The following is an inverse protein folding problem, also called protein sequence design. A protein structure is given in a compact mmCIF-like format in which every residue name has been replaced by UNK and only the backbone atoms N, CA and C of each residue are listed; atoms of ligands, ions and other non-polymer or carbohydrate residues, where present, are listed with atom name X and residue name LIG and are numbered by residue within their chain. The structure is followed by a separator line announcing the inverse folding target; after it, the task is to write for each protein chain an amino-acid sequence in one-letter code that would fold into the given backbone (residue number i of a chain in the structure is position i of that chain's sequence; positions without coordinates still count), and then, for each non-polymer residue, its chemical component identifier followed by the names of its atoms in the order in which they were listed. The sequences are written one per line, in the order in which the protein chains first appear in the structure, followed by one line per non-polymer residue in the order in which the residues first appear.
data_IF_995542338219
#
_entry.id   IF_995542338219
#
_cell.length_a   1.000
_cell.length_b   1.000
_cell.length_c   1.000
_cell.angle_alpha   90.00
_cell.angle_beta   90.00
_cell.angle_gamma   90.00
#
_symmetry.space_group_name_H-M   'P 1'
#
loop_
_entity.id
_entity.type
_entity.pdbx_description
1 polymer ?
#
# COMPACT_ATOMS: atom_id res chain seq x y z
N UNK A 1 12.40 18.64 -76.12
CA UNK A 1 12.62 19.05 -74.79
C UNK A 1 13.45 18.08 -74.48
N UNK A 2 14.84 18.40 -74.13
CA UNK A 2 15.60 17.53 -74.35
C UNK A 2 15.83 17.49 -72.74
N UNK A 3 15.67 16.68 -72.18
CA UNK A 3 15.88 16.09 -70.73
C UNK A 3 17.40 15.82 -70.53
N UNK A 4 18.09 16.62 -70.00
CA UNK A 4 19.67 16.42 -69.88
C UNK A 4 19.74 14.98 -69.07
N UNK A 5 20.35 13.62 -69.94
CA UNK A 5 21.09 12.59 -69.61
C UNK A 5 21.53 12.80 -68.30
N UNK A 6 22.68 13.71 -68.21
CA UNK A 6 22.97 13.61 -66.96
C UNK A 6 22.29 13.34 -65.45
N UNK A 7 21.01 14.66 -65.60
CA UNK A 7 20.06 14.79 -64.56
C UNK A 7 19.52 13.06 -64.08
N UNK A 8 19.14 12.26 -65.19
CA UNK A 8 18.73 11.35 -65.02
C UNK A 8 19.51 10.11 -64.30
N UNK A 9 20.89 10.33 -64.47
CA UNK A 9 21.19 9.22 -64.14
C UNK A 9 22.26 9.74 -62.47
N UNK A 10 22.03 10.91 -62.53
CA UNK A 10 22.31 11.33 -61.00
C UNK A 10 21.35 11.23 -60.51
N UNK A 11 19.55 11.54 -60.77
CA UNK A 11 18.53 10.53 -59.99
C UNK A 11 18.54 8.97 -59.85
N UNK A 12 19.01 8.09 -60.55
CA UNK A 12 19.08 7.01 -60.73
C UNK A 12 20.06 6.93 -59.60
N UNK A 13 20.93 7.40 -59.68
CA UNK A 13 22.11 6.88 -58.57
C UNK A 13 21.78 6.93 -57.14
N UNK A 14 20.97 8.41 -57.33
CA UNK A 14 20.34 8.85 -55.60
C UNK A 14 19.90 7.53 -55.09
N UNK A 15 18.41 7.19 -55.96
CA UNK A 15 17.77 6.11 -55.75
C UNK A 15 18.13 5.24 -55.62
N UNK A 16 19.37 4.48 -56.23
CA UNK A 16 20.01 3.37 -56.04
C UNK A 16 20.64 3.50 -54.42
N UNK A 17 21.75 4.39 -54.02
CA UNK A 17 22.06 4.60 -52.96
C UNK A 17 20.67 4.49 -51.80
N UNK A 18 19.43 5.31 -52.13
CA UNK A 18 18.52 5.20 -51.00
C UNK A 18 18.55 3.47 -50.70
N UNK A 19 18.40 2.53 -51.96
CA UNK A 19 17.78 1.32 -51.44
C UNK A 19 19.38 0.71 -51.24
N UNK A 20 20.14 1.17 -51.07
CA UNK A 20 21.60 0.34 -50.13
C UNK A 20 21.47 0.39 -49.02
N UNK A 21 21.51 1.86 -48.26
CA UNK A 21 21.34 2.00 -47.62
C UNK A 21 20.01 1.83 -46.19
N UNK A 22 18.77 1.41 -46.89
CA UNK A 22 18.01 0.49 -45.82
C UNK A 22 17.76 -0.94 -45.94
N UNK A 23 19.29 -1.64 -46.59
CA UNK A 23 19.90 -2.94 -46.47
C UNK A 23 20.43 -3.55 -45.13
N UNK A 24 20.69 -2.51 -44.02
CA UNK A 24 21.23 -2.24 -43.16
C UNK A 24 20.67 -2.76 -41.62
N UNK A 25 19.39 -2.55 -42.31
CA UNK A 25 18.50 -2.72 -40.83
C UNK A 25 18.43 -4.22 -40.46
N UNK A 26 19.09 -4.23 -38.52
CA UNK A 26 19.24 -5.64 -37.91
C UNK A 26 18.06 -6.41 -38.20
N UNK A 27 18.34 -7.24 -38.56
CA UNK A 27 16.94 -8.28 -38.58
C UNK A 27 16.09 -8.53 -37.30
N UNK A 28 14.71 -8.33 -37.56
CA UNK A 28 13.85 -8.97 -36.31
C UNK A 28 14.97 -10.01 -35.65
N UNK A 29 14.93 -9.57 -33.65
CA UNK A 29 15.69 -10.73 -33.00
C UNK A 29 14.92 -11.85 -33.50
N UNK A 30 15.58 -13.11 -33.90
CA UNK A 30 15.22 -14.90 -34.13
C UNK A 30 14.29 -15.18 -32.95
N UNK A 31 13.45 -15.71 -33.03
CA UNK A 31 12.69 -16.75 -32.03
C UNK A 31 13.19 -17.02 -30.97
N UNK A 32 12.98 -16.47 -29.51
CA UNK A 32 13.51 -17.09 -28.11
C UNK A 32 13.94 -18.49 -28.44
N UNK A 33 15.11 -19.39 -27.98
CA UNK A 33 15.47 -20.17 -28.04
C UNK A 33 14.58 -21.28 -27.14
N UNK A 34 14.15 -22.40 -27.22
CA UNK A 34 13.23 -23.20 -26.23
C UNK A 34 13.19 -23.13 -24.92
N UNK A 35 13.20 -22.86 -23.95
CA UNK A 35 13.09 -23.15 -22.62
C UNK A 35 14.40 -24.34 -22.14
N UNK A 36 14.88 -23.81 -21.45
CA UNK A 36 15.87 -25.04 -21.17
C UNK A 36 15.08 -25.99 -20.53
N UNK A 37 15.56 -27.29 -20.06
CA UNK A 37 14.91 -28.94 -19.66
C UNK A 37 15.05 -27.94 -18.53
N UNK A 38 13.27 -28.29 -17.78
CA UNK A 38 12.82 -28.32 -16.07
C UNK A 38 14.38 -28.84 -15.48
N UNK A 39 14.56 -28.23 -14.39
CA UNK A 39 15.37 -28.97 -13.61
C UNK A 39 14.71 -30.47 -13.16
N UNK A 40 15.53 -31.31 -12.98
CA UNK A 40 15.22 -32.11 -11.74
C UNK A 40 14.45 -32.04 -10.49
N UNK A 41 13.32 -32.53 -10.68
CA UNK A 41 12.50 -32.55 -8.95
C UNK A 41 13.71 -32.90 -8.22
N UNK A 42 13.80 -31.68 -6.76
CA UNK A 42 14.15 -32.33 -6.22
C UNK A 42 13.87 -33.84 -4.92
N UNK A 43 14.75 -34.31 -4.22
CA UNK A 43 14.91 -35.21 -3.50
C UNK A 43 13.78 -34.93 -3.47
N UNK A 44 12.50 -36.45 -2.89
CA UNK A 44 11.69 -36.66 -2.72
C UNK A 44 11.69 -36.54 -1.18
N UNK A 45 11.60 -35.70 0.00
CA UNK A 45 11.61 -36.20 1.23
C UNK A 45 11.30 -37.59 1.78
N UNK A 46 11.88 -38.29 2.69
CA UNK A 46 11.55 -39.46 2.91
C UNK A 46 10.31 -39.22 3.56
N UNK A 47 9.32 -40.64 3.44
CA UNK A 47 7.79 -40.88 3.78
C UNK A 47 7.75 -40.29 5.39
N UNK A 48 8.69 -40.46 6.25
CA UNK A 48 8.92 -40.32 7.53
C UNK A 48 9.19 -39.10 8.06
N UNK A 49 9.26 -38.44 6.82
CA UNK A 49 9.39 -36.41 7.46
C UNK A 49 8.14 -35.82 6.82
N UNK A 50 7.16 -36.64 6.38
CA UNK A 50 5.59 -36.13 5.85
C UNK A 50 5.04 -36.24 6.64
N UNK A 51 4.35 -35.15 7.44
CA UNK A 51 3.36 -35.10 8.58
C UNK A 51 2.31 -34.56 8.23
N UNK A 52 2.02 -35.13 6.97
CA UNK A 52 0.96 -34.10 6.18
C UNK A 52 -0.51 -34.17 7.13
N UNK A 53 -0.45 -35.19 8.17
CA UNK A 53 -1.67 -35.32 9.11
C UNK A 53 -1.68 -34.22 10.02
N UNK A 54 -0.28 -33.75 10.32
CA UNK A 54 0.01 -32.25 11.43
C UNK A 54 -1.18 -31.13 10.71
N UNK A 55 -1.06 -31.54 9.52
CA UNK A 55 -1.68 -29.78 8.69
C UNK A 55 -3.28 -30.56 8.55
N UNK A 56 -3.13 -31.42 7.91
CA UNK A 56 -4.34 -31.92 6.73
C UNK A 56 -4.88 -33.19 7.94
N UNK A 57 -5.68 -33.00 8.71
CA UNK A 57 -6.42 -33.35 9.80
C UNK A 57 -8.03 -32.94 9.88
N UNK A 58 -8.48 -34.06 10.18
CA UNK A 58 -10.17 -32.84 10.56
C UNK A 58 -10.12 -32.22 11.92
N UNK A 59 -9.05 -31.98 12.37
CA UNK A 59 -9.40 -31.42 13.54
C UNK A 59 -9.06 -29.87 13.86
N UNK A 60 -9.44 -29.23 14.49
CA UNK A 60 -10.24 -27.68 14.29
C UNK A 60 -8.52 -26.56 13.82
N UNK A 61 -7.40 -27.22 14.18
CA UNK A 61 -6.53 -26.23 13.87
C UNK A 61 -6.50 -25.65 12.19
N UNK A 62 -6.57 -26.19 11.16
CA UNK A 62 -6.42 -25.82 9.58
C UNK A 62 -7.99 -25.74 9.16
N UNK A 63 -9.26 -26.19 9.67
CA UNK A 63 -10.09 -25.95 9.15
C UNK A 63 -10.93 -25.10 10.10
N UNK A 64 -10.74 -24.67 11.14
CA UNK A 64 -11.07 -23.24 11.41
C UNK A 64 -10.41 -22.20 11.10
N UNK A 65 -9.00 -22.25 10.74
CA UNK A 65 -8.43 -20.81 10.56
C UNK A 65 -8.62 -20.60 9.45
N UNK A 66 -9.07 -21.54 7.77
CA UNK A 66 -9.63 -21.67 6.86
C UNK A 66 -10.72 -20.93 7.20
N UNK A 67 -11.67 -21.00 7.52
CA UNK A 67 -12.84 -20.41 7.59
C UNK A 67 -12.87 -19.26 8.04
N UNK A 68 -11.96 -18.66 9.17
CA UNK A 68 -11.56 -17.46 10.06
C UNK A 68 -11.39 -16.63 8.36
N UNK A 69 -10.26 -17.17 7.74
CA UNK A 69 -10.09 -16.39 6.71
C UNK A 69 -10.45 -15.84 5.82
N UNK A 70 -11.26 -17.09 5.07
CA UNK A 70 -12.04 -16.98 4.28
C UNK A 70 -13.53 -16.18 4.18
N UNK A 71 -14.45 -16.62 5.33
CA UNK A 71 -15.20 -15.98 5.63
C UNK A 71 -15.32 -14.78 6.55
N UNK A 72 -14.27 -14.32 6.95
CA UNK A 72 -14.17 -13.40 7.90
C UNK A 72 -13.02 -12.10 7.63
N UNK A 73 -11.74 -12.79 6.78
CA UNK A 73 -11.16 -11.54 6.54
C UNK A 73 -10.95 -10.86 5.50
N UNK A 74 -10.82 -9.18 5.71
CA UNK A 74 -10.41 -8.81 4.37
C UNK A 74 -9.62 -9.40 3.20
N UNK A 75 -8.49 -9.62 3.77
CA UNK A 75 -7.35 -10.83 2.60
C UNK A 75 -7.81 -11.75 2.06
N UNK A 76 -8.83 -12.60 2.67
CA UNK A 76 -9.55 -13.55 2.37
C UNK A 76 -11.21 -12.86 1.49
N UNK A 77 -11.66 -12.16 1.61
CA UNK A 77 -13.29 -12.10 1.17
C UNK A 77 -13.26 -10.61 0.13
N UNK A 78 -11.84 -9.81 0.24
CA UNK A 78 -11.57 -8.49 -0.53
C UNK A 78 -11.72 -9.18 -1.89
N UNK A 79 -11.61 -8.07 -3.10
CA UNK A 79 -10.75 -8.29 -4.56
C UNK A 79 -10.29 -7.35 -4.48
N UNK A 80 -9.60 -6.34 -4.06
CA UNK A 80 -8.51 -6.06 -4.65
C UNK A 80 -7.39 -6.40 -4.68
N UNK A 81 -7.05 -7.48 -4.53
CA UNK A 81 -6.17 -8.69 -5.41
C UNK A 81 -6.16 -8.49 -6.57
N UNK A 82 -7.33 -8.37 -7.36
CA UNK A 82 -7.19 -8.07 -8.73
C UNK A 82 -6.16 -6.73 -9.40
N UNK A 83 -5.57 -6.00 -8.60
CA UNK A 83 -4.93 -4.55 -8.67
C UNK A 83 -3.23 -5.40 -8.98
N UNK A 84 -3.26 -6.71 -8.35
CA UNK A 84 -1.58 -7.21 -8.55
C UNK A 84 -1.31 -7.33 -9.97
N UNK A 85 -2.62 -7.08 -10.86
CA UNK A 85 -1.96 -7.18 -12.28
C UNK A 85 -1.51 -6.26 -12.83
N UNK A 86 -0.84 -5.45 -12.19
CA UNK A 86 -0.52 -4.02 -12.36
C UNK A 86 0.96 -4.23 -11.76
N UNK A 87 2.09 -3.71 -12.67
CA UNK A 87 3.29 -3.91 -12.15
C UNK A 87 3.67 -3.17 -10.51
N UNK A 88 2.84 -1.94 -10.45
CA UNK A 88 3.08 -0.48 -9.66
C UNK A 88 2.09 -1.56 -7.83
N UNK A 89 1.80 -2.28 -8.32
CA UNK A 89 0.68 -2.94 -7.40
C UNK A 89 0.75 -4.07 -6.74
N UNK A 90 1.62 -4.88 -7.90
CA UNK A 90 1.60 -6.37 -7.34
C UNK A 90 2.44 -6.86 -6.25
N UNK A 91 2.90 -5.33 -5.85
CA UNK A 91 4.09 -5.78 -4.89
C UNK A 91 3.32 -5.82 -3.23
N UNK A 92 1.51 -5.73 -3.33
CA UNK A 92 1.30 -5.68 -2.16
C UNK A 92 -0.06 -6.15 -2.32
N UNK A 93 -0.63 -6.37 -3.20
CA UNK A 93 -1.88 -6.42 -4.09
C UNK A 93 -1.59 -7.60 -5.13
N UNK A 94 -2.87 -9.14 -4.56
CA UNK A 94 -2.27 -10.62 -5.22
C UNK A 94 -1.04 -11.55 -4.21
N UNK A 95 -1.26 -12.45 -4.33
CA UNK A 95 -0.34 -13.50 -3.56
C UNK A 95 1.04 -13.68 -4.16
N UNK A 96 0.82 -13.46 -5.52
CA UNK A 96 2.39 -14.08 -6.29
C UNK A 96 3.35 -13.04 -6.42
N UNK A 97 3.08 -11.51 -6.86
CA UNK A 97 3.76 -10.87 -6.40
C UNK A 97 4.18 -10.08 -4.80
N UNK A 98 3.34 -10.35 -3.79
CA UNK A 98 3.38 -9.61 -2.75
C UNK A 98 4.85 -11.13 -1.97
N UNK A 99 4.83 -12.07 -2.33
CA UNK A 99 5.63 -13.34 -1.73
C UNK A 99 6.53 -12.95 -2.57
N UNK A 100 6.85 -12.93 -4.06
CA UNK A 100 7.90 -12.70 -4.41
C UNK A 100 8.64 -11.45 -4.21
N UNK A 101 7.93 -10.47 -3.62
CA UNK A 101 8.57 -9.37 -3.22
C UNK A 101 9.65 -9.66 -2.08
N UNK A 102 8.32 -10.31 -1.21
CA UNK A 102 8.92 -9.93 0.35
C UNK A 102 10.37 -10.91 0.47
N UNK A 103 9.77 -12.31 -0.30
CA UNK A 103 10.95 -13.12 -0.01
C UNK A 103 12.62 -12.26 -0.67
N UNK A 104 12.73 -11.73 -1.61
CA UNK A 104 13.55 -11.08 -2.05
C UNK A 104 14.40 -9.77 -1.66
N UNK A 105 13.40 -9.44 -0.16
CA UNK A 105 13.19 -8.29 0.46
C UNK A 105 13.67 -6.92 -0.44
N UNK A 106 12.52 -6.63 -1.47
CA UNK A 106 12.40 -5.68 -2.08
C UNK A 106 11.51 -4.46 -1.78
N UNK A 107 11.71 -3.18 -1.79
CA UNK A 107 10.42 -2.43 -1.42
C UNK A 107 9.46 -2.71 -2.15
N UNK A 108 7.98 -1.89 -1.56
CA UNK A 108 6.56 -2.35 -2.31
C UNK A 108 6.51 -1.64 -4.02
N UNK A 109 7.30 -0.83 -4.16
CA UNK A 109 7.25 -0.03 -5.40
C UNK A 109 8.52 -0.42 -6.30
N UNK A 110 8.73 -1.83 -6.12
CA UNK A 110 10.22 -2.31 -6.94
C UNK A 110 9.71 -2.85 -8.30
N UNK A 111 10.65 -2.14 -9.22
CA UNK A 111 9.90 -1.96 -10.55
C UNK A 111 10.41 -3.78 -11.02
N UNK A 112 11.20 -4.49 -10.42
CA UNK A 112 11.26 -6.32 -11.17
C UNK A 112 10.00 -7.00 -10.35
N UNK A 113 8.97 -5.95 -9.64
CA UNK A 113 7.97 -7.02 -8.82
C UNK A 113 7.04 -6.64 -9.87
N UNK A 114 6.90 -7.94 -10.99
CA UNK A 114 5.92 -8.14 -12.08
C UNK A 114 4.36 -8.38 -11.67
N UNK A 115 3.29 -7.70 -12.43
CA UNK A 115 1.92 -8.56 -12.09
C UNK A 115 1.79 -9.69 -13.08
N UNK A 116 0.88 -10.18 -12.28
CA UNK A 116 0.55 -11.73 -13.65
C UNK A 116 -0.54 -11.85 -14.11
N UNK A 117 -0.74 -12.46 -14.59
CA UNK A 117 -2.15 -12.64 -15.20
C UNK A 117 -3.06 -13.56 -14.32
N UNK A 118 -4.30 -13.25 -14.32
CA UNK A 118 -5.26 -14.07 -13.56
C UNK A 118 -4.70 -14.21 -12.30
N UNK A 119 -4.36 -12.89 -11.32
CA UNK A 119 -3.74 -13.07 -10.10
C UNK A 119 -4.16 -13.58 -9.19
N UNK A 120 -3.93 -14.46 -8.42
CA UNK A 120 -4.43 -14.97 -7.12
C UNK A 120 -4.89 -14.45 -5.92
N UNK A 121 -5.49 -14.61 -5.41
CA UNK A 121 -6.15 -13.77 -4.16
C UNK A 121 -5.18 -14.04 -2.91
N UNK A 122 -4.89 -12.90 -1.79
CA UNK A 122 -4.42 -13.60 -0.87
C UNK A 122 -4.61 -15.19 -0.58
N UNK A 123 -3.69 -15.89 -0.04
CA UNK A 123 -4.51 -17.13 0.50
C UNK A 123 -3.19 -17.67 1.88
N UNK A 124 -3.33 -18.79 2.72
CA UNK A 124 -2.05 -19.41 3.00
C UNK A 124 -0.45 -19.12 2.97
N UNK A 125 -0.56 -18.99 1.72
CA UNK A 125 1.11 -19.49 1.13
C UNK A 125 1.70 -17.86 0.70
N UNK A 126 0.67 -16.96 0.89
CA UNK A 126 1.01 -15.72 0.41
C UNK A 126 1.69 -14.89 1.80
N UNK A 127 1.60 -15.99 3.36
CA UNK A 127 1.93 -15.47 4.40
C UNK A 127 3.00 -16.38 5.16
N UNK A 128 2.43 -17.79 4.82
CA UNK A 128 3.07 -18.68 5.04
C UNK A 128 3.86 -20.04 4.25
N UNK A 129 4.92 -20.26 4.80
CA UNK A 129 5.83 -21.22 3.59
C UNK A 129 5.47 -22.17 3.48
N UNK A 130 4.14 -22.62 3.21
CA UNK A 130 3.94 -24.07 3.18
C UNK A 130 3.80 -24.86 2.27
N UNK A 131 4.50 -26.15 2.14
CA UNK A 131 4.68 -27.03 1.58
C UNK A 131 6.55 -26.81 0.92
N UNK A 132 7.25 -25.58 1.80
CA UNK A 132 8.50 -25.78 1.62
C UNK A 132 9.35 -27.08 2.44
N UNK A 133 8.89 -26.94 3.31
CA UNK A 133 9.72 -28.28 4.17
C UNK A 133 8.99 -29.51 4.65
N UNK A 134 7.68 -29.24 4.41
CA UNK A 134 6.54 -30.65 4.43
C UNK A 134 5.98 -30.65 6.41
N UNK A 135 6.68 -30.11 7.07
CA UNK A 135 6.78 -30.07 9.00
C UNK A 135 6.27 -28.98 9.43
N UNK A 136 6.05 -28.87 10.48
CA UNK A 136 5.30 -27.57 11.28
C UNK A 136 6.34 -26.37 10.97
N UNK A 137 7.29 -26.77 10.50
CA UNK A 137 8.28 -25.33 10.18
C UNK A 137 7.44 -24.29 8.58
N UNK A 138 6.78 -25.03 7.79
CA UNK A 138 6.36 -24.86 6.69
C UNK A 138 4.84 -23.22 7.58
N UNK A 139 4.71 -23.05 9.06
CA UNK A 139 3.99 -21.79 9.91
C UNK A 139 4.91 -21.03 9.55
N UNK A 140 6.15 -21.02 9.38
CA UNK A 140 6.88 -19.98 9.43
C UNK A 140 6.61 -18.66 8.48
N UNK A 141 6.63 -17.50 8.97
CA UNK A 141 6.26 -16.57 8.31
C UNK A 141 6.90 -16.15 6.91
N UNK A 142 6.62 -15.69 5.93
CA UNK A 142 7.26 -15.54 4.46
C UNK A 142 7.91 -13.98 5.06
N UNK A 143 9.16 -14.43 4.92
CA UNK A 143 10.17 -13.51 4.92
C UNK A 143 10.80 -13.26 6.22
N UNK A 144 11.06 -14.36 7.06
CA UNK A 144 11.53 -14.47 8.12
C UNK A 144 11.34 -13.50 9.55
N UNK A 145 10.31 -12.63 9.63
CA UNK A 145 10.28 -11.69 10.34
C UNK A 145 10.91 -10.42 10.19
N UNK A 146 11.78 -10.33 9.43
CA UNK A 146 13.02 -9.23 9.30
C UNK A 146 12.08 -7.63 9.40
N UNK A 147 12.76 -6.90 9.82
CA UNK A 147 12.48 -5.50 10.35
C UNK A 147 12.13 -4.98 8.85
N UNK A 148 11.08 -4.21 8.50
CA UNK A 148 10.62 -4.18 7.56
C UNK A 148 11.20 -1.95 7.47
N UNK A 149 12.07 -1.72 6.41
CA UNK A 149 12.55 -0.54 6.02
C UNK A 149 11.40 -0.06 5.18
N UNK A 150 11.26 1.07 6.00
CA UNK A 150 9.81 2.26 4.69
C UNK A 150 10.21 2.72 3.15
N UNK A 151 9.46 2.74 2.71
CA UNK A 151 9.95 3.25 1.14
C UNK A 151 9.78 4.23 1.36
N UNK A 152 9.25 5.15 1.58
CA UNK A 152 9.11 6.63 1.92
C UNK A 152 8.89 7.48 3.14
N UNK A 153 9.50 6.92 4.28
CA UNK A 153 10.17 7.41 5.56
C UNK A 153 11.70 6.86 5.75
N UNK A 154 12.14 7.72 6.64
CA UNK A 154 13.74 7.08 7.03
C UNK A 154 13.39 6.13 7.91
N UNK A 155 12.45 5.73 8.19
CA UNK A 155 12.42 5.10 9.70
C UNK A 155 11.96 3.47 9.32
N UNK A 156 12.05 2.34 10.55
CA UNK A 156 12.08 1.22 9.94
C UNK A 156 10.87 0.54 11.39
N UNK A 157 10.37 -0.55 10.83
CA UNK A 157 9.09 -1.11 11.57
C UNK A 157 10.00 -2.40 11.68
N UNK A 158 9.92 -2.56 13.42
CA UNK A 158 10.69 -3.71 14.05
C UNK A 158 9.76 -4.45 15.09
N UNK A 159 8.62 -5.00 14.88
CA UNK A 159 7.02 -5.59 15.61
C UNK A 159 7.11 -7.00 15.62
N UNK A 160 8.12 -7.49 15.56
CA UNK A 160 8.38 -9.10 15.51
C UNK A 160 7.75 -9.76 14.43
N UNK A 161 6.37 -10.67 14.53
CA UNK A 161 5.58 -11.42 13.63
C UNK A 161 4.69 -10.28 12.77
N UNK A 162 4.54 -9.11 13.31
CA UNK A 162 3.66 -7.48 12.89
C UNK A 162 4.38 -6.98 11.61
N UNK A 163 6.24 -7.66 10.98
CA UNK A 163 6.97 -7.22 10.10
C UNK A 163 6.45 -7.62 8.87
N UNK A 164 5.51 -8.76 8.93
CA UNK A 164 4.99 -9.08 7.66
C UNK A 164 3.38 -8.63 7.39
N UNK A 165 3.06 -7.68 7.95
CA UNK A 165 1.56 -7.25 8.15
C UNK A 165 2.83 -5.31 7.52
N UNK A 166 3.16 -4.93 8.37
CA UNK A 166 4.20 -4.15 8.18
C UNK A 166 4.48 -3.92 6.14
N UNK A 167 5.09 -4.96 6.44
CA UNK A 167 5.43 -4.92 3.84
C UNK A 167 4.20 -4.61 3.45
N UNK A 168 2.93 -4.31 3.88
CA UNK A 168 2.04 -4.13 3.07
C UNK A 168 1.62 -2.59 3.88
N UNK A 169 0.76 -2.93 4.74
CA UNK A 169 0.68 -1.64 5.96
C UNK A 169 1.38 -0.39 6.04
N UNK A 170 1.74 0.18 4.87
CA UNK A 170 3.00 1.43 5.02
C UNK A 170 2.50 2.32 4.22
N UNK A 171 2.91 3.71 4.00
CA UNK A 171 2.64 5.06 3.21
C UNK A 171 3.46 4.72 2.11
N UNK A 172 2.57 4.16 1.20
CA UNK A 172 3.04 4.14 -0.49
C UNK A 172 2.71 5.10 -1.31
N UNK A 173 2.65 6.45 -1.10
CA UNK A 173 2.80 7.48 -1.79
C UNK A 173 4.38 8.38 -0.86
N UNK A 174 5.28 8.88 -2.24
CA UNK A 174 6.28 9.81 -1.29
C UNK A 174 5.40 11.23 -1.42
N UNK A 175 6.48 11.96 -0.77
CA UNK A 175 6.22 13.33 0.27
C UNK A 175 6.09 14.34 -1.24
N UNK A 176 5.45 15.00 -1.18
CA UNK A 176 4.99 16.25 -2.22
C UNK A 176 6.21 16.47 -2.57
N UNK A 177 6.12 17.22 -3.63
CA UNK A 177 7.13 18.66 -3.94
C UNK A 177 7.22 19.75 -3.86
N UNK A 178 7.34 20.48 -3.05
CA UNK A 178 7.20 22.09 -2.55
C UNK A 178 7.93 22.76 -3.44
N UNK A 179 6.98 23.94 -4.26
CA UNK A 179 7.85 24.79 -5.34
C UNK A 179 7.31 26.16 -4.73
N UNK A 180 8.27 26.46 -4.57
CA UNK A 180 7.70 28.06 -4.35
C UNK A 180 6.83 28.19 -3.29
N UNK A 181 7.19 27.08 -1.77
CA UNK A 181 5.69 27.32 -0.65
C UNK A 181 4.57 26.64 -1.39
N UNK A 182 4.56 26.20 -2.00
CA UNK A 182 2.87 25.96 -2.49
C UNK A 182 3.70 24.01 -3.59
N UNK A 183 2.13 23.25 -3.09
CA UNK A 183 2.01 21.85 -3.64
C UNK A 183 1.36 21.75 -4.44
N UNK A 184 1.84 21.26 -5.65
CA UNK A 184 0.96 21.19 -7.28
C UNK A 184 0.28 19.48 -6.94
N UNK A 185 -1.10 19.87 -6.29
CA UNK A 185 -2.22 18.32 -6.35
C UNK A 185 -2.27 17.76 -7.81
N UNK A 186 -2.32 16.93 -8.19
CA UNK A 186 -2.40 16.41 -9.50
C UNK A 186 -3.65 14.96 -9.45
N UNK A 187 -4.18 14.91 -8.43
CA UNK A 187 -5.23 13.44 -8.32
C UNK A 187 -6.44 14.05 -6.99
N UNK A 188 -7.50 13.95 -7.75
CA UNK A 188 -8.43 13.84 -6.32
C UNK A 188 -7.68 12.84 -5.20
N UNK A 189 -6.47 11.79 -5.26
CA UNK A 189 -6.60 10.88 -4.70
C UNK A 189 -5.29 11.39 -3.53
N UNK A 190 -4.72 12.67 -3.35
CA UNK A 190 -3.88 13.21 -3.05
C UNK A 190 -3.94 12.40 -1.19
N UNK A 191 -2.95 12.15 -0.92
CA UNK A 191 -2.55 11.90 0.23
C UNK A 191 -1.57 10.32 0.27
N UNK A 192 -1.44 9.61 1.69
CA UNK A 192 -0.58 8.64 2.02
C UNK A 192 -1.06 7.30 1.14
N UNK A 193 -2.56 7.21 0.55
CA UNK A 193 -2.71 5.75 -0.32
C UNK A 193 -3.47 5.07 1.46
N UNK A 194 -4.31 3.77 1.43
CA UNK A 194 -4.20 3.15 2.65
C UNK A 194 -3.30 2.51 3.10
N UNK A 195 -3.56 1.78 4.36
CA UNK A 195 -2.38 0.69 5.02
C UNK A 195 -1.42 1.68 5.63
N UNK A 196 -1.80 2.72 6.47
CA UNK A 196 -0.55 3.60 7.17
C UNK A 196 -0.19 3.29 8.49
N UNK A 197 -0.88 2.05 9.25
CA UNK A 197 -0.82 2.14 10.57
C UNK A 197 1.08 1.93 11.02
N UNK A 198 1.08 1.43 9.97
CA UNK A 198 3.17 1.17 10.62
C UNK A 198 3.42 2.17 10.81
N UNK A 199 3.97 3.62 10.33
CA UNK A 199 4.06 4.67 10.25
C UNK A 199 3.43 5.23 11.43
N UNK A 200 1.89 5.26 11.29
CA UNK A 200 1.48 5.33 12.52
C UNK A 200 1.84 4.92 13.85
N UNK A 201 2.00 4.00 13.83
CA UNK A 201 2.43 3.06 15.35
C UNK A 201 4.01 3.46 15.46
N UNK A 202 4.67 3.98 14.69
CA UNK A 202 5.95 4.61 15.43
C UNK A 202 5.31 6.15 15.27
N UNK A 203 4.87 6.53 14.81
CA UNK A 203 5.13 8.01 15.30
C UNK A 203 5.69 8.62 13.80
N UNK A 204 5.49 8.25 13.24
CA UNK A 204 6.38 9.05 11.42
C UNK A 204 5.14 9.00 10.18
N UNK A 205 5.31 9.91 9.16
CA UNK A 205 4.71 9.74 8.14
C UNK A 205 3.85 10.96 8.13
N UNK A 206 3.32 11.77 9.01
CA UNK A 206 2.81 13.07 8.76
C UNK A 206 3.85 14.04 7.98
N UNK A 207 3.09 15.11 7.94
CA UNK A 207 3.60 16.08 6.90
C UNK A 207 3.46 17.70 8.12
N UNK A 208 4.65 18.59 7.58
CA UNK A 208 4.72 19.76 8.53
C UNK A 208 5.63 19.50 9.78
N UNK A 209 5.10 20.51 10.64
CA UNK A 209 6.57 20.57 12.14
C UNK A 209 5.86 19.65 13.12
N UNK A 210 5.51 18.34 12.92
CA UNK A 210 4.55 17.57 14.01
C UNK A 210 5.70 16.39 14.36
N UNK A 211 6.02 16.77 14.81
CA UNK A 211 6.84 15.44 15.59
C UNK A 211 6.29 13.99 16.28
N UNK A 212 6.52 13.07 15.86
CA UNK A 212 5.63 11.63 16.65
C UNK A 212 7.15 11.04 17.67
N UNK A 213 6.57 10.22 18.07
CA UNK A 213 7.24 9.09 19.15
C UNK A 213 6.63 7.66 19.09
N UNK A 214 7.19 6.64 18.99
CA UNK A 214 6.41 5.41 19.01
C UNK A 214 5.59 5.24 19.82
N UNK A 215 4.60 4.53 19.70
CA UNK A 215 3.15 4.30 20.48
C UNK A 215 3.68 3.11 21.11
N UNK A 216 3.39 3.63 22.63
CA UNK A 216 3.02 2.19 23.65
C UNK A 216 2.90 1.26 23.27
N UNK A 217 1.38 1.40 22.10
CA UNK A 217 1.21 -0.38 21.57
C UNK A 217 2.31 -1.26 20.66
N UNK A 218 3.04 -0.10 20.11
CA UNK A 218 4.56 -0.66 19.28
C UNK A 218 5.18 -0.98 20.41
N UNK A 219 5.68 -0.30 21.16
CA UNK A 219 6.74 -0.68 22.04
C UNK A 219 6.28 -1.76 23.43
N UNK A 220 5.22 -2.18 23.32
CA UNK A 220 4.88 -2.79 24.47
C UNK A 220 4.15 -4.20 24.07
N UNK A 221 3.25 -3.99 23.12
CA UNK A 221 2.68 -5.41 22.56
C UNK A 221 3.71 -6.28 22.31
N UNK A 222 3.27 -7.23 22.55
CA UNK A 222 4.40 -8.81 21.79
C UNK A 222 4.07 -8.76 20.90
N UNK A 223 4.77 -8.53 19.69
CA UNK A 223 4.41 -9.66 17.97
C UNK A 223 3.29 -8.18 17.55
N UNK A 224 3.06 -7.09 17.79
CA UNK A 224 2.80 -5.62 17.81
C UNK A 224 1.30 -5.74 17.28
N UNK A 225 0.98 -5.74 15.72
CA UNK A 225 -0.12 -5.64 15.33
C UNK A 225 -1.10 -7.30 15.43
N UNK A 226 -0.12 -8.52 15.61
CA UNK A 226 -0.64 -9.72 15.66
C UNK A 226 -1.44 -9.66 17.36
N UNK A 227 -0.10 -8.72 18.21
CA UNK A 227 -0.46 -9.33 19.47
C UNK A 227 -2.30 -8.60 19.78
N UNK A 228 -2.60 -7.74 18.86
CA UNK A 228 -4.05 -6.89 18.98
C UNK A 228 -4.84 -7.90 17.67
N UNK A 229 -4.52 -8.26 16.73
CA UNK A 229 -5.26 -8.65 15.33
C UNK A 229 -5.41 -9.91 15.43
N UNK A 230 -4.53 -10.37 16.27
CA UNK A 230 -4.79 -12.16 15.78
C UNK A 230 -5.24 -12.70 16.89
N UNK A 231 -5.00 -11.74 18.30
CA UNK A 231 -4.74 -12.55 19.66
C UNK A 231 -3.48 -13.42 20.13
N UNK A 232 -4.13 -14.51 21.04
CA UNK A 232 -4.03 -15.76 21.89
C UNK A 232 -3.66 -16.90 20.69
N UNK A 233 -4.54 -16.74 20.37
CA UNK A 233 -5.21 -18.03 19.49
C UNK A 233 -4.89 -18.22 18.02
N UNK A 234 -4.02 -16.61 17.39
CA UNK A 234 -3.70 -16.31 16.49
C UNK A 234 -5.22 -16.37 15.06
N UNK A 235 -6.20 -15.92 15.52
CA UNK A 235 -7.76 -15.72 14.71
C UNK A 235 -7.07 -14.76 13.88
N UNK A 236 -7.46 -15.76 12.20
CA UNK A 236 -7.14 -15.08 11.06
C UNK A 236 -8.39 -14.24 10.55
N UNK A 237 -9.14 -14.09 10.93
CA UNK A 237 -10.13 -12.80 11.46
C UNK A 237 -9.90 -11.24 10.78
N UNK A 238 -8.35 -11.40 11.45
CA UNK A 238 -7.45 -10.24 12.06
C UNK A 238 -7.97 -9.23 12.30
N UNK A 239 -9.73 -9.32 13.01
CA UNK A 239 -10.52 -8.46 14.09
C UNK A 239 -10.07 -8.59 15.36
N UNK A 240 -9.67 -7.50 15.72
CA UNK A 240 -9.30 -6.64 17.38
C UNK A 240 -10.10 -7.68 18.39
N UNK A 241 -10.21 -7.71 19.54
CA UNK A 241 -11.08 -7.99 20.21
C UNK A 241 -10.73 -7.16 21.29
N UNK A 242 -12.05 -6.58 22.50
CA UNK A 242 -11.83 -5.77 23.68
C UNK A 242 -10.86 -6.52 24.56
N UNK A 243 -11.32 -7.58 24.79
CA UNK A 243 -10.20 -8.43 25.35
C UNK A 243 -8.74 -8.22 25.74
N UNK A 244 -7.98 -7.98 23.83
CA UNK A 244 -6.80 -8.02 24.33
C UNK A 244 -6.26 -6.03 25.05
N UNK A 245 -7.27 -5.64 24.94
CA UNK A 245 -7.03 -4.01 25.76
C UNK A 245 -6.96 -3.82 26.87
N UNK A 246 -7.89 -5.49 27.42
CA UNK A 246 -7.46 -5.35 28.95
C UNK A 246 -6.66 -5.91 29.36
N UNK A 247 -5.76 -6.73 28.70
CA UNK A 247 -4.27 -6.86 29.53
C UNK A 247 -3.41 -5.60 30.54
N UNK A 248 -3.35 -4.40 29.29
CA UNK A 248 -3.37 -3.18 30.05
C UNK A 248 -4.43 -2.06 30.59
N UNK A 249 -5.29 -2.46 29.59
CA UNK A 249 -7.02 -0.78 29.95
C UNK A 249 -7.78 -2.47 30.71
N UNK A 250 -7.38 -2.35 32.07
CA UNK A 250 -8.52 -3.34 32.59
C UNK A 250 -9.85 -3.24 32.32
N UNK A 251 -10.47 -1.75 32.32
CA UNK A 251 -11.83 -1.50 32.82
C UNK A 251 -12.18 -1.05 30.85
N UNK A 252 -11.42 -1.97 30.14
CA UNK A 252 -12.11 -1.07 28.89
C UNK A 252 -12.96 -2.15 28.26
N UNK A 253 -13.94 -1.33 28.04
CA UNK A 253 -15.18 -1.93 27.96
C UNK A 253 -15.98 -2.25 25.83
N UNK A 254 -14.98 -1.32 25.54
CA UNK A 254 -15.24 -1.23 23.48
C UNK A 254 -13.48 -0.72 23.70
N UNK A 255 -13.90 -0.23 22.35
CA UNK A 255 -12.38 0.28 21.80
C UNK A 255 -12.02 1.41 21.85
N UNK A 256 -13.23 2.39 22.50
CA UNK A 256 -13.15 3.69 22.55
C UNK A 256 -12.33 3.97 23.91
N UNK A 257 -11.32 3.43 24.02
CA UNK A 257 -10.11 3.59 25.57
C UNK A 257 -10.22 4.90 25.72
N UNK A 258 -10.34 5.77 27.20
CA UNK A 258 -10.55 7.13 27.50
C UNK A 258 -11.24 8.14 26.75
N UNK A 259 -12.20 7.44 25.62
CA UNK A 259 -12.87 8.39 25.04
C UNK A 259 -11.93 8.75 23.33
N UNK A 260 -11.00 8.31 23.24
CA UNK A 260 -9.48 8.43 22.57
C UNK A 260 -10.17 8.51 21.04
N UNK A 261 -10.99 7.41 20.62
CA UNK A 261 -11.74 7.48 19.08
C UNK A 261 -13.04 8.39 19.23
N UNK A 262 -13.53 8.20 19.96
CA UNK A 262 -14.84 9.57 20.06
C UNK A 262 -14.04 11.30 19.37
N UNK A 263 -12.66 11.80 20.36
CA UNK A 263 -12.11 12.41 20.22
C UNK A 263 -11.52 12.52 18.75
N UNK A 264 -10.80 11.73 18.19
CA UNK A 264 -10.23 11.99 16.81
C UNK A 264 -11.18 12.10 15.87
N UNK A 265 -12.13 10.94 15.78
CA UNK A 265 -13.84 11.01 15.09
C UNK A 265 -14.13 12.94 14.98
N UNK A 266 -14.24 13.30 15.89
CA UNK A 266 -14.96 14.75 16.26
C UNK A 266 -13.90 15.68 15.53
N UNK A 267 -12.70 15.46 15.34
CA UNK A 267 -11.56 16.21 14.52
C UNK A 267 -11.42 15.72 13.39
N UNK A 268 -11.83 14.97 13.37
CA UNK A 268 -11.63 14.02 11.48
C UNK A 268 -12.97 14.71 10.93
N UNK A 269 -14.42 14.73 11.34
CA UNK A 269 -15.35 15.66 11.08
C UNK A 269 -15.29 17.00 10.91
N UNK A 270 -14.56 18.15 11.80
CA UNK A 270 -14.48 19.35 11.74
C UNK A 270 -13.69 19.48 10.59
N UNK A 271 -12.67 18.86 10.66
CA UNK A 271 -11.89 18.90 9.46
C UNK A 271 -12.46 18.73 8.07
N UNK A 272 -13.18 17.51 7.84
CA UNK A 272 -13.87 17.45 6.92
C UNK A 272 -14.89 18.51 6.42
N UNK A 273 -15.56 19.21 7.32
CA UNK A 273 -16.23 20.37 7.17
C UNK A 273 -15.68 21.39 6.68
N UNK A 274 -14.20 21.80 7.32
CA UNK A 274 -13.64 22.70 7.01
C UNK A 274 -12.63 22.93 5.28
N UNK A 275 -13.15 21.40 5.33
CA UNK A 275 -12.35 21.51 3.58
C UNK A 275 -13.41 21.74 2.69
N UNK A 276 -14.53 21.34 3.17
CA UNK A 276 -15.96 21.60 2.08
C UNK A 276 -16.12 22.66 1.82
N UNK A 277 -16.11 23.52 3.66
CA UNK A 277 -16.33 25.24 3.45
C UNK A 277 -14.98 26.18 2.41
N UNK A 278 -13.84 25.73 2.76
CA UNK A 278 -13.03 25.90 1.90
C UNK A 278 -12.99 25.85 0.67
N UNK A 279 -13.93 24.98 0.26
CA UNK A 279 -13.80 24.60 -1.67
C UNK A 279 -12.23 24.07 -2.04
N UNK A 280 -11.87 22.50 -1.12
CA UNK A 280 -10.49 21.89 -1.29
C UNK A 280 -11.60 20.65 -1.49
N UNK A 281 -12.55 19.75 -1.04
CA UNK A 281 -13.31 18.56 -0.42
C UNK A 281 -14.33 19.07 -1.41
N UNK A 282 -14.75 17.87 -2.47
CA UNK A 282 -15.97 18.12 -3.17
C UNK A 282 -17.36 17.62 -2.40
N UNK A 283 -18.05 17.69 -1.75
CA UNK A 283 -19.07 17.21 -0.86
C UNK A 283 -19.89 16.00 -1.79
N UNK A 284 -19.94 16.31 -3.34
CA UNK A 284 -21.22 15.14 -4.12
C UNK A 284 -19.43 13.60 -3.92
N UNK A 285 -18.49 13.69 -3.68
CA UNK A 285 -17.79 12.52 -3.40
C UNK A 285 -17.52 11.56 -2.03
N UNK A 286 -18.12 12.33 -1.32
CA UNK A 286 -17.77 11.54 -0.04
C UNK A 286 -18.36 10.40 0.51
N UNK A 287 -18.89 9.55 -0.60
CA UNK A 287 -19.50 8.30 -0.62
C UNK A 287 -17.74 7.36 -1.00
N UNK A 288 -17.02 8.09 -1.99
CA UNK A 288 -15.67 7.59 -2.18
C UNK A 288 -14.83 8.05 -1.36
N UNK A 289 -14.12 7.96 -0.28
CA UNK A 289 -12.87 8.66 0.68
C UNK A 289 -12.14 8.43 -0.14
N UNK A 290 -11.73 7.76 -1.04
CA UNK A 290 -10.59 7.75 -1.83
C UNK A 290 -10.42 9.10 -3.01
N UNK A 291 -11.51 9.59 -3.42
CA UNK A 291 -11.87 10.58 -4.21
C UNK A 291 -12.31 11.90 -3.78
N UNK A 292 -11.58 12.98 -2.64
CA UNK A 292 -12.04 14.10 -1.82
C UNK A 292 -11.63 15.12 -2.55
N UNK A 293 -10.24 14.91 -2.66
CA UNK A 293 -9.95 16.79 -3.57
C UNK A 293 -10.26 16.78 -4.89
N UNK A 294 -10.86 18.36 -5.00
CA UNK A 294 -11.27 18.53 -6.18
C UNK A 294 -11.10 20.35 -6.25
N UNK A 295 -11.09 20.83 -7.68
CA UNK A 295 -10.80 22.03 -8.06
C UNK A 295 -12.41 23.21 -7.98
N UNK A 296 -12.58 23.26 -7.57
CA UNK A 296 -14.14 24.38 -7.41
C UNK A 296 -14.00 25.79 -8.28
N UNK A 297 -14.77 25.80 -9.73
CA UNK A 297 -14.98 27.02 -10.40
C UNK A 297 -16.30 27.44 -9.69
N UNK A 298 -16.23 28.67 -9.00
CA UNK A 298 -17.16 29.89 -8.79
C UNK A 298 -18.30 29.98 -9.87
N UNK A 299 -17.63 30.44 -10.77
CA UNK A 299 -18.07 31.19 -11.91
C UNK A 299 -19.06 30.42 -12.85
N UNK A 300 -18.79 29.39 -13.25
CA UNK A 300 -19.43 28.02 -13.45
C UNK A 300 -20.18 26.97 -12.49
N UNK A 301 -20.38 26.83 -10.73
CA UNK A 301 -20.46 26.58 -10.01
C UNK A 301 -20.23 25.21 -10.18
N UNK A 302 -19.22 24.67 -10.19
CA UNK A 302 -18.20 23.43 -10.93
C UNK A 302 -17.49 22.76 -10.21
N UNK A 303 -17.63 21.59 -9.71
CA UNK A 303 -16.40 20.56 -9.90
C UNK A 303 -15.64 20.36 -11.02
N UNK A 304 -14.31 19.92 -10.61
CA UNK A 304 -13.16 18.97 -11.77
C UNK A 304 -12.51 18.67 -10.90
N UNK A 305 -11.48 17.49 -11.26
CA UNK A 305 -10.59 16.59 -10.84
C UNK A 305 -9.65 17.36 -11.00
N UNK A 306 -8.49 17.58 -10.39
CA UNK A 306 -6.74 17.68 -10.09
C UNK A 306 -6.24 16.51 -11.09
N UNK A 307 -5.52 17.24 -11.78
CA UNK A 307 -4.79 16.57 -12.79
C UNK A 307 -3.24 17.34 -12.79
N UNK A 308 -2.35 16.50 -13.70
CA UNK A 308 -0.76 16.80 -13.87
C UNK A 308 -1.43 18.00 -14.94
N UNK A 309 -2.41 18.59 -16.09
CA UNK A 309 -2.00 19.55 -16.78
C UNK A 309 -3.17 20.51 -16.55
N UNK A 310 -3.87 20.22 -15.18
CA UNK A 310 -4.94 20.86 -14.33
C UNK A 310 -4.59 21.14 -12.72
N UNK A 311 -3.50 21.32 -12.01
CA UNK A 311 -3.55 20.73 -10.57
C UNK A 311 -4.07 21.92 -9.98
N UNK A 312 -4.60 21.74 -8.56
CA UNK A 312 -5.09 21.97 -7.34
C UNK A 312 -3.55 22.98 -7.16
N UNK A 313 -3.61 23.88 -6.93
CA UNK A 313 -2.06 25.03 -6.39
C UNK A 313 -2.61 25.20 -5.17
N UNK A 314 -2.23 24.59 -4.13
CA UNK A 314 -2.67 25.39 -2.54
C UNK A 314 -0.94 25.11 -1.85
N UNK A 315 -1.04 26.16 -0.64
CA UNK A 315 0.11 26.75 0.14
C UNK A 315 0.31 25.09 0.76
N UNK A 316 1.43 24.94 1.14
CA UNK A 316 2.33 23.83 1.49
C UNK A 316 1.53 23.53 2.68
N UNK A 317 1.47 24.27 3.76
CA UNK A 317 0.86 23.77 4.88
C UNK A 317 -0.86 23.40 4.55
N UNK A 318 -1.75 23.99 3.51
CA UNK A 318 -2.56 23.29 3.47
C UNK A 318 -2.74 21.91 2.87
N UNK A 319 -1.88 21.32 2.16
CA UNK A 319 -1.46 20.33 1.50
C UNK A 319 -0.91 19.32 2.53
N UNK A 320 -0.27 20.32 3.36
CA UNK A 320 0.04 18.92 4.51
C UNK A 320 -1.21 18.85 5.49
N UNK A 321 -2.07 19.17 5.59
CA UNK A 321 -2.92 19.50 6.47
C UNK A 321 -4.16 18.46 5.67
N UNK A 322 -4.51 18.35 4.54
CA UNK A 322 -4.76 17.43 3.87
C UNK A 322 -4.26 15.76 3.48
N UNK A 323 -3.00 15.98 3.97
CA UNK A 323 -2.14 14.70 3.97
C UNK A 323 -2.56 13.84 5.19
N UNK A 324 -2.57 14.97 6.44
CA UNK A 324 -2.40 14.11 7.39
C UNK A 324 -3.87 14.08 7.54
N UNK A 325 -4.88 14.50 7.68
CA UNK A 325 -6.34 14.08 7.04
C UNK A 325 -6.81 12.76 6.80
N UNK A 326 -5.28 12.57 5.71
CA UNK A 326 -5.86 11.29 5.06
C UNK A 326 -5.18 10.26 5.60
N UNK A 327 -4.18 10.43 5.92
CA UNK A 327 -3.23 9.90 7.17
C UNK A 327 -3.85 9.05 8.14
N UNK A 328 -4.41 9.67 8.41
CA UNK A 328 -5.33 9.43 10.31
C UNK A 328 -6.68 8.88 9.68
N UNK A 329 -6.99 9.08 8.55
CA UNK A 329 -8.39 8.20 8.28
C UNK A 329 -8.03 7.43 7.85
N UNK A 330 -6.85 7.20 7.01
CA UNK A 330 -6.42 5.41 6.28
C UNK A 330 -5.85 4.33 7.10
N UNK A 331 -5.20 5.31 8.30
CA UNK A 331 -5.03 4.67 9.83
C UNK A 331 -6.05 3.90 10.41
N UNK A 332 -7.38 3.77 10.06
CA UNK A 332 -8.94 3.46 10.21
C UNK A 332 -8.75 2.88 12.02
N UNK A 333 -7.97 3.15 12.53
CA UNK A 333 -7.86 2.86 14.17
C UNK A 333 -8.74 4.27 15.40
N UNK A 334 -8.68 5.12 14.33
CA UNK A 334 -9.41 6.18 15.17
C UNK A 334 -7.77 6.66 16.24
N UNK A 335 -7.36 6.38 16.38
CA UNK A 335 -6.39 6.85 17.26
C UNK A 335 -5.45 5.59 18.39
N UNK A 336 -6.17 4.47 17.54
CA UNK A 336 -5.99 3.77 18.55
C UNK A 336 -4.49 3.52 18.36
N UNK A 337 -4.02 3.22 17.53
CA UNK A 337 -2.70 3.14 17.06
C UNK A 337 -1.79 3.51 17.81
N UNK A 338 -1.79 5.14 17.83
CA UNK A 338 -1.11 6.20 18.70
C UNK A 338 -2.02 7.78 18.42
N UNK A 339 -2.45 7.68 19.57
CA UNK A 339 -3.47 8.22 20.23
C UNK A 339 -2.43 9.72 20.10
N UNK A 340 -1.39 9.82 20.68
CA UNK A 340 -0.91 11.40 20.77
C UNK A 340 -0.59 12.02 19.68
N UNK A 341 0.13 11.42 18.45
CA UNK A 341 0.49 11.30 17.56
C UNK A 341 -0.57 11.78 16.28
N UNK A 342 -1.50 10.75 16.25
CA UNK A 342 -2.84 11.38 15.33
C UNK A 342 -3.72 12.38 15.97
N UNK A 343 -3.72 12.78 16.94
CA UNK A 343 -4.37 14.03 17.58
C UNK A 343 -2.87 15.26 17.25
N UNK A 344 -1.69 15.12 17.44
CA UNK A 344 -1.04 16.15 17.13
C UNK A 344 -1.22 16.55 15.70
N UNK A 345 -1.21 15.65 14.62
CA UNK A 345 -1.11 15.45 13.46
C UNK A 345 -3.05 16.44 13.27
N UNK A 346 -3.99 16.31 13.79
CA UNK A 346 -5.61 16.57 13.57
C UNK A 346 -5.07 18.01 13.97
N UNK A 347 -4.84 18.33 15.21
CA UNK A 347 -4.47 19.93 15.40
C UNK A 347 -3.99 20.32 14.91
N UNK A 348 -2.14 20.37 14.44
CA UNK A 348 -2.06 21.62 13.49
C UNK A 348 -2.85 21.65 12.38
N UNK A 349 -3.24 20.40 11.96
CA UNK A 349 -4.26 20.73 10.74
C UNK A 349 -5.51 21.50 10.61
N UNK A 350 -6.05 21.20 11.48
CA UNK A 350 -7.53 22.49 12.20
C UNK A 350 -6.69 23.81 12.39
N UNK A 351 -5.45 24.23 13.06
CA UNK A 351 -5.56 25.36 12.95
C UNK A 351 -5.12 25.66 11.60
N UNK A 352 -4.05 25.37 11.04
CA UNK A 352 -3.90 25.55 9.20
C UNK A 352 -5.44 25.86 9.04
N UNK A 353 -6.12 24.93 8.95
CA UNK A 353 -7.31 25.35 7.82
C UNK A 353 -7.95 26.18 8.75
N UNK A 354 -8.50 26.30 9.60
CA UNK A 354 -8.96 27.58 10.62
C UNK A 354 -8.71 29.06 9.62
N UNK A 355 -7.03 28.94 9.82
CA UNK A 355 -6.37 30.18 9.57
C UNK A 355 -6.46 30.83 7.84
N UNK A 356 -6.60 29.31 7.26
CA UNK A 356 -6.45 29.48 5.97
C UNK A 356 -7.77 30.31 5.54
N UNK A 357 -7.72 31.49 4.17
CA UNK A 357 -8.54 32.08 3.54
C UNK A 357 -8.15 31.50 1.87
N UNK A 358 -9.46 30.96 1.15
CA UNK A 358 -8.62 30.28 -0.69
C UNK A 358 -8.36 31.96 -1.37
#
# INVERSE_FOLDING_TARGET
MNFNKKLVLLVAALIVAAFVLTACGTGPAGPAGPAGPQGDPGPAPAASDLSCTECHNDTTLITSKVAQFNENSVHGTGESFVRGEGVACAGCHGSEGTKARINAGLPPHDPSVVGVVNVSPFNCRTCHDIHTTYTKDDFSLTGDEQAVKFEYSDGTFDGGAGNLCANCHQIRNPKPEVKDGNIAITSQRYGTHYGTESQMLVGEGGLGDVSGSPSPHYSKVKDTCVGCHMGDEYNHTYLPKVVRCQDCHVDAKNFDVNGVQTEIEAMLEELHTLFVEKKLMNPDEVANPSNLWGIYDPAADKWSNPSADAPLIVPEAVANAMWNYKFVTYDQSMGAHNSAYAKALLEAALETMKAYTP
#
